data_IF_838631259584
#
_entry.id   IF_838631259584
#
_cell.length_a   1.000
_cell.length_b   1.000
_cell.length_c   1.000
_cell.angle_alpha   90.00
_cell.angle_beta   90.00
_cell.angle_gamma   90.00
#
_symmetry.space_group_name_H-M   'P 1'
#
loop_
_entity.id
_entity.type
_entity.pdbx_description
1 polymer ?
#
# COMPACT_ATOMS: atom_id res chain seq x y z
N UNK A 1 14.04 -31.71 -28.24
CA UNK A 1 14.42 -31.37 -27.10
C UNK A 1 14.79 -29.65 -26.85
N UNK A 2 15.88 -29.40 -27.76
CA UNK A 2 16.27 -27.99 -27.55
C UNK A 2 15.16 -26.79 -27.86
N UNK A 3 14.41 -26.49 -28.91
CA UNK A 3 12.88 -25.51 -29.15
C UNK A 3 12.44 -25.90 -27.62
N UNK A 4 11.82 -26.99 -26.99
CA UNK A 4 11.39 -26.87 -26.01
C UNK A 4 11.47 -26.40 -24.64
N UNK A 5 12.81 -26.20 -24.45
CA UNK A 5 13.59 -25.74 -23.34
C UNK A 5 13.97 -24.26 -23.88
N UNK A 6 13.93 -23.88 -24.53
CA UNK A 6 13.78 -22.38 -25.33
C UNK A 6 12.26 -21.73 -24.97
N UNK A 7 11.04 -22.41 -25.28
CA UNK A 7 9.57 -22.05 -24.96
C UNK A 7 9.41 -22.21 -23.67
N UNK A 8 10.21 -23.02 -23.02
CA UNK A 8 9.67 -23.01 -21.71
C UNK A 8 10.68 -22.17 -20.98
N UNK A 9 11.44 -21.20 -20.94
CA UNK A 9 12.57 -20.50 -20.27
C UNK A 9 12.08 -19.77 -21.19
N UNK A 10 11.00 -19.08 -21.86
CA UNK A 10 10.43 -18.11 -22.59
C UNK A 10 9.06 -17.74 -21.34
N UNK A 11 8.39 -18.90 -21.70
CA UNK A 11 7.31 -18.70 -20.49
C UNK A 11 7.48 -18.45 -19.13
N UNK A 12 7.92 -19.23 -18.71
CA UNK A 12 9.02 -18.76 -17.10
C UNK A 12 9.07 -16.99 -17.02
N UNK A 13 9.63 -16.48 -18.42
CA UNK A 13 10.37 -14.65 -17.99
C UNK A 13 9.24 -13.92 -17.86
N UNK A 14 7.49 -14.51 -19.14
CA UNK A 14 7.07 -13.99 -18.59
C UNK A 14 6.26 -13.77 -17.52
N UNK A 15 5.82 -14.97 -16.70
CA UNK A 15 4.92 -15.22 -15.66
C UNK A 15 5.29 -14.69 -14.32
N UNK A 16 6.53 -13.92 -14.36
CA UNK A 16 7.30 -13.51 -13.33
C UNK A 16 7.40 -11.46 -13.65
N UNK A 17 6.57 -10.80 -14.25
CA UNK A 17 5.86 -9.81 -14.67
C UNK A 17 4.95 -9.14 -13.45
N UNK A 18 5.11 -9.28 -12.03
CA UNK A 18 3.93 -8.38 -11.29
C UNK A 18 3.79 -7.20 -11.65
N UNK A 19 2.86 -6.63 -12.33
CA UNK A 19 2.32 -5.38 -12.07
C UNK A 19 1.73 -5.22 -10.45
N UNK A 20 2.52 -5.02 -9.54
CA UNK A 20 2.29 -4.74 -8.00
C UNK A 20 1.98 -2.97 -8.18
N UNK A 21 0.73 -2.91 -7.71
CA UNK A 21 0.31 -1.88 -7.31
C UNK A 21 1.36 -1.24 -6.25
N UNK A 22 1.74 -0.20 -6.30
CA UNK A 22 3.18 0.55 -5.58
C UNK A 22 1.83 1.30 -4.89
N UNK A 23 2.02 1.23 -3.41
CA UNK A 23 1.79 1.41 -1.53
C UNK A 23 2.37 2.49 -1.25
N UNK A 24 3.03 3.06 -1.70
CA UNK A 24 3.84 3.93 -1.42
C UNK A 24 3.86 4.95 0.12
N UNK A 25 2.19 5.03 0.89
CA UNK A 25 2.17 5.46 1.36
C UNK A 25 0.74 4.97 2.21
N UNK A 26 0.99 4.43 3.45
CA UNK A 26 0.64 3.08 4.20
C UNK A 26 -0.24 4.10 5.35
N UNK A 27 -1.68 3.64 6.08
CA UNK A 27 -1.63 4.42 6.75
C UNK A 27 -2.96 3.10 7.91
N UNK A 28 -2.79 3.86 8.89
CA UNK A 28 -3.34 3.01 10.00
C UNK A 28 -4.00 3.72 10.81
N UNK A 29 -5.13 3.60 11.20
CA UNK A 29 -6.12 4.69 12.48
C UNK A 29 -6.26 3.68 13.49
N UNK A 30 -6.28 4.71 14.92
CA UNK A 30 -6.77 3.69 16.00
C UNK A 30 -7.53 4.77 16.68
N UNK A 31 -8.57 4.27 17.11
CA UNK A 31 -9.66 4.75 17.88
C UNK A 31 -9.59 4.06 19.21
N UNK A 32 -9.69 5.35 20.24
CA UNK A 32 -9.50 4.99 21.37
C UNK A 32 -10.46 5.64 22.65
N UNK A 33 -11.28 5.29 23.23
CA UNK A 33 -12.41 5.95 24.20
C UNK A 33 -11.80 6.17 25.26
N UNK A 34 -11.79 7.57 25.32
CA UNK A 34 -11.47 8.23 26.85
C UNK A 34 -12.15 8.48 28.16
N UNK A 35 -13.93 8.28 27.53
CA UNK A 35 -14.57 8.24 28.55
C UNK A 35 -16.21 7.78 27.52
N UNK A 36 -17.34 7.58 28.16
CA UNK A 36 -18.44 7.50 27.58
C UNK A 36 -18.74 8.27 26.33
N UNK A 37 -18.08 9.16 26.27
CA UNK A 37 -18.80 10.93 25.08
C UNK A 37 -17.32 11.39 24.34
N UNK A 38 -16.21 10.59 24.66
CA UNK A 38 -14.69 11.07 24.20
C UNK A 38 -14.01 9.97 23.34
N UNK A 39 -13.69 9.97 22.64
CA UNK A 39 -12.62 9.22 21.53
C UNK A 39 -11.45 10.08 21.35
N UNK A 40 -10.47 9.56 21.51
CA UNK A 40 -9.22 10.05 20.74
C UNK A 40 -8.81 8.59 19.29
N UNK A 41 -8.45 9.68 18.04
CA UNK A 41 -8.03 9.33 17.12
C UNK A 41 -6.92 9.54 16.46
N UNK A 42 -6.10 8.39 16.35
CA UNK A 42 -4.84 8.30 15.88
C UNK A 42 -4.71 8.06 14.44
N UNK A 43 -4.38 8.77 13.40
CA UNK A 43 -4.08 8.45 12.42
C UNK A 43 -2.14 8.46 12.10
N UNK A 44 -1.94 7.22 11.64
CA UNK A 44 -0.85 7.30 11.82
C UNK A 44 -0.36 6.79 10.08
N UNK A 45 0.44 7.48 9.24
CA UNK A 45 1.14 7.59 7.76
C UNK A 45 2.31 7.01 7.74
N UNK A 46 2.57 6.14 7.29
CA UNK A 46 3.91 5.86 6.69
C UNK A 46 4.47 5.72 4.91
N UNK A 47 5.29 7.13 4.63
CA UNK A 47 5.59 7.32 3.47
C UNK A 47 6.48 6.96 2.96
N UNK A 48 6.84 6.42 1.72
CA UNK A 48 8.16 6.57 1.19
C UNK A 48 8.72 7.72 0.54
N UNK A 49 9.49 7.84 0.64
CA UNK A 49 10.62 9.35 0.27
C UNK A 49 10.34 9.71 -1.04
N UNK A 50 9.60 10.54 -1.50
CA UNK A 50 9.85 11.54 -2.85
C UNK A 50 7.74 11.48 -3.14
N UNK A 51 6.96 10.93 -1.91
CA UNK A 51 5.65 10.90 -2.18
C UNK A 51 4.80 12.12 -0.94
N UNK A 52 4.61 13.11 -1.58
CA UNK A 52 3.66 13.94 -0.89
C UNK A 52 2.19 13.86 -0.64
N UNK A 53 1.33 13.56 0.86
CA UNK A 53 -0.08 14.07 1.10
C UNK A 53 -0.37 15.35 1.33
N UNK A 54 -1.27 15.02 0.53
CA UNK A 54 -2.22 16.34 0.53
C UNK A 54 -3.12 16.30 1.78
N UNK A 55 -3.58 17.26 2.45
CA UNK A 55 -4.52 17.27 3.34
C UNK A 55 -5.86 17.32 2.49
N UNK A 56 -6.56 16.04 3.05
CA UNK A 56 -7.98 15.64 2.73
C UNK A 56 -8.58 16.87 3.45
N UNK A 57 -9.56 17.35 3.54
CA UNK A 57 -10.08 18.81 4.10
C UNK A 57 -11.19 18.19 5.33
N UNK A 58 -10.48 16.49 6.00
CA UNK A 58 -11.18 16.33 7.15
C UNK A 58 -11.04 17.34 8.22
N UNK A 59 -11.41 18.13 8.31
CA UNK A 59 -12.18 18.83 9.68
C UNK A 59 -12.02 17.82 10.77
N UNK A 60 -11.70 18.00 11.91
CA UNK A 60 -12.25 16.97 13.42
C UNK A 60 -13.21 17.84 13.32
N UNK A 61 -14.74 17.63 13.13
CA UNK A 61 -15.73 18.28 13.60
C UNK A 61 -15.51 17.65 15.37
#
# INVERSE_FOLDING_TARGET
>A
MRIILFLLLGWYTIGNIQAQIKEPVKFKNELKMTSETEAEIVFTASIEKGWHIYSTGLVAL
#
